data_IF_502041537466
#
_entry.id   IF_502041537466
#
_cell.length_a   1.000
_cell.length_b   1.000
_cell.length_c   1.000
_cell.angle_alpha   90.00
_cell.angle_beta   90.00
_cell.angle_gamma   90.00
#
_symmetry.space_group_name_H-M   'P 1'
#
loop_
_entity.id
_entity.type
_entity.pdbx_description
1 polymer ?
#
# COMPACT_ATOMS: atom_id res chain seq x y z
N UNK A 1 -17.52 -1.38 9.96
CA UNK A 1 -17.51 -0.15 10.74
C UNK A 1 -16.25 0.45 10.73
N UNK A 2 -15.68 1.75 10.44
CA UNK A 2 -14.56 2.80 10.56
C UNK A 2 -13.48 3.02 11.15
N UNK A 3 -12.73 3.45 11.21
CA UNK A 3 -11.65 4.86 12.15
C UNK A 3 -10.95 5.89 11.58
N UNK A 4 -10.48 6.29 11.66
CA UNK A 4 -9.14 6.90 11.28
C UNK A 4 -8.16 6.13 10.96
N UNK A 5 -7.36 5.61 12.07
CA UNK A 5 -5.90 4.52 12.26
C UNK A 5 -6.40 3.49 12.62
N UNK A 6 -5.06 2.60 11.73
CA UNK A 6 -5.76 1.12 12.69
C UNK A 6 -4.89 1.21 14.07
N UNK A 7 -5.25 0.18 14.94
CA UNK A 7 -4.25 0.01 15.94
C UNK A 7 -5.28 -1.48 16.87
N UNK A 8 -4.20 -2.18 16.70
CA UNK A 8 -4.04 -3.92 16.75
C UNK A 8 -5.03 -4.43 17.89
N UNK A 9 -5.48 -3.21 19.08
CA UNK A 9 -6.84 -3.51 19.66
C UNK A 9 -8.04 -3.48 19.13
N UNK A 10 -8.05 -2.44 18.61
CA UNK A 10 -9.45 -2.20 17.31
C UNK A 10 -9.75 -3.70 16.07
N UNK A 11 -8.62 -4.12 15.88
CA UNK A 11 -9.09 -4.84 14.85
C UNK A 11 -9.73 -5.85 14.57
N UNK A 12 -10.36 -6.38 15.99
CA UNK A 12 -11.63 -7.46 16.12
C UNK A 12 -12.98 -6.57 16.13
N UNK A 13 -12.86 -5.36 15.82
CA UNK A 13 -14.03 -4.65 15.91
C UNK A 13 -14.42 -3.29 14.98
N UNK A 14 -13.50 -3.12 14.14
CA UNK A 14 -13.24 -2.33 12.61
C UNK A 14 -13.22 -3.44 11.17
N UNK A 15 -13.58 -3.32 10.10
CA UNK A 15 -13.57 -3.57 8.74
C UNK A 15 -12.75 -2.80 7.89
N UNK A 16 -12.53 -1.33 8.12
CA UNK A 16 -11.55 -1.05 7.77
C UNK A 16 -11.52 0.34 8.74
N UNK A 17 -10.64 0.89 7.62
CA UNK A 17 -9.44 2.40 8.36
C UNK A 17 -9.58 3.52 7.72
N UNK A 18 -9.20 4.70 7.53
CA UNK A 18 -9.27 5.94 6.59
C UNK A 18 -7.81 5.36 5.70
N UNK A 19 -6.81 5.52 6.69
CA UNK A 19 -5.78 5.21 6.03
C UNK A 19 -4.67 4.26 6.98
N UNK A 20 -3.48 3.58 7.06
CA UNK A 20 -2.28 3.28 7.18
C UNK A 20 -0.78 3.98 7.49
N UNK A 21 -0.66 5.02 7.52
CA UNK A 21 0.22 5.97 7.28
C UNK A 21 1.48 5.47 7.37
N UNK A 22 3.06 5.37 6.57
CA UNK A 22 4.08 5.65 6.91
C UNK A 22 4.08 6.64 7.87
N UNK A 23 5.06 7.19 8.73
CA UNK A 23 5.46 7.95 9.86
C UNK A 23 6.65 8.72 8.68
N UNK A 24 6.32 10.32 8.55
CA UNK A 24 7.15 11.27 7.77
C UNK A 24 7.11 12.55 9.12
N UNK A 25 8.00 13.56 8.11
CA UNK A 25 8.48 14.08 9.50
C UNK A 25 9.27 15.35 8.35
N UNK A 26 8.66 16.54 8.43
CA UNK A 26 8.55 17.17 9.99
C UNK A 26 6.58 16.88 9.67
N UNK A 27 5.75 16.66 8.91
CA UNK A 27 4.55 16.37 8.92
C UNK A 27 4.28 15.28 8.17
N UNK A 28 3.16 14.63 8.40
CA UNK A 28 2.53 13.07 8.09
C UNK A 28 2.19 13.53 6.69
N UNK A 29 2.15 14.56 6.30
CA UNK A 29 1.48 15.06 4.74
C UNK A 29 2.32 15.23 3.82
N UNK A 30 3.19 14.86 3.25
CA UNK A 30 4.29 15.84 2.35
C UNK A 30 5.53 15.83 3.31
N UNK A 31 5.87 15.21 4.00
CA UNK A 31 7.33 14.87 5.25
C UNK A 31 7.88 14.19 4.06
N UNK A 32 9.07 14.25 4.78
CA UNK A 32 10.79 13.28 4.03
C UNK A 32 10.48 12.03 4.90
N UNK A 33 11.02 10.94 4.52
CA UNK A 33 11.14 9.65 4.81
C UNK A 33 11.58 9.39 6.39
N UNK A 34 10.64 9.41 7.29
CA UNK A 34 11.83 8.60 9.08
C UNK A 34 12.62 8.01 8.53
N UNK A 35 12.81 7.16 7.71
CA UNK A 35 13.31 5.71 7.54
C UNK A 35 12.53 4.89 6.54
N UNK A 36 13.08 3.92 6.14
CA UNK A 36 12.76 3.04 5.52
C UNK A 36 11.19 2.39 4.50
N UNK A 37 10.38 2.74 4.48
CA UNK A 37 9.17 2.46 4.60
C UNK A 37 8.77 0.89 3.96
N UNK A 38 8.36 0.42 4.97
CA UNK A 38 7.81 -1.16 4.81
C UNK A 38 6.57 -1.55 5.37
N UNK A 39 5.98 -2.29 4.64
CA UNK A 39 4.23 -3.15 5.42
C UNK A 39 4.39 -3.36 6.75
N UNK A 40 5.33 -3.14 7.64
CA UNK A 40 5.21 -3.95 9.13
C UNK A 40 3.74 -4.32 9.72
N UNK A 41 2.60 -3.29 9.61
CA UNK A 41 1.42 -3.82 10.17
C UNK A 41 0.37 -4.28 8.81
N UNK A 42 0.60 -4.71 7.80
CA UNK A 42 0.30 -5.86 7.12
C UNK A 42 1.23 -6.77 7.07
N UNK A 43 2.10 -7.20 7.41
CA UNK A 43 2.97 -8.14 7.55
C UNK A 43 1.95 -8.77 8.45
N UNK A 44 1.18 -8.48 9.48
CA UNK A 44 0.73 -8.94 10.61
C UNK A 44 -0.92 -8.87 10.43
N UNK A 45 -1.48 -8.13 9.98
CA UNK A 45 -2.95 -7.90 9.45
C UNK A 45 -3.59 -7.49 8.21
N UNK A 46 -2.67 -7.80 7.19
CA UNK A 46 -3.70 -7.72 5.49
C UNK A 46 -4.91 -8.23 5.64
N UNK A 47 -4.96 -9.38 6.11
CA UNK A 47 -5.86 -10.73 5.87
C UNK A 47 -7.39 -10.43 7.06
N UNK A 48 -6.76 -9.23 8.14
CA UNK A 48 -7.93 -8.95 9.43
C UNK A 48 -8.64 -7.46 8.82
N UNK A 49 -7.86 -6.53 8.32
CA UNK A 49 -8.57 -4.76 8.31
C UNK A 49 -8.07 -4.80 6.86
N UNK A 50 -8.86 -3.93 6.13
CA UNK A 50 -8.93 -3.08 5.10
C UNK A 50 -8.19 -1.85 5.34
N UNK A 51 -6.94 -1.80 4.19
CA UNK A 51 -6.61 -0.40 4.67
C UNK A 51 -6.28 0.30 3.18
N UNK A 52 -7.25 1.64 2.88
CA UNK A 52 -7.11 2.37 1.97
C UNK A 52 -5.64 3.26 1.64
N UNK A 53 -5.61 3.46 0.42
CA UNK A 53 -4.27 4.12 0.46
C UNK A 53 -4.31 5.29 -1.01
N UNK A 54 -2.83 6.25 -0.48
CA UNK A 54 -3.27 7.33 -1.42
C UNK A 54 -2.54 7.06 -3.01
N UNK A 55 -2.91 7.50 -4.00
CA UNK A 55 -2.62 7.37 -5.45
C UNK A 55 -2.12 8.51 -6.22
N UNK A 56 -1.48 9.13 -5.90
CA UNK A 56 -0.92 10.59 -6.18
C UNK A 56 0.58 9.54 -6.58
N UNK A 57 1.51 10.17 -7.36
CA UNK A 57 3.15 10.03 -8.30
C UNK A 57 3.87 10.41 -7.04
N UNK A 58 3.76 11.07 -5.94
CA UNK A 58 4.97 12.13 -5.10
C UNK A 58 4.31 12.98 -4.37
N UNK A 59 4.71 11.64 -2.77
CA UNK A 59 3.84 11.41 -1.85
C UNK A 59 2.88 11.67 -1.19
N UNK A 60 2.22 12.42 -0.21
CA UNK A 60 0.85 12.28 0.19
C UNK A 60 0.72 11.93 1.72
N UNK A 61 -0.58 12.06 2.04
CA UNK A 61 -0.97 11.63 3.48
C UNK A 61 -0.04 10.06 3.90
N UNK A 62 0.99 10.20 4.76
CA UNK A 62 1.80 9.05 5.40
C UNK A 62 2.58 8.63 4.20
N UNK A 63 3.13 9.23 3.12
CA UNK A 63 3.87 8.74 1.97
C UNK A 63 4.75 9.87 1.78
N UNK A 64 5.86 9.15 1.77
CA UNK A 64 7.08 10.29 1.91
C UNK A 64 7.11 11.11 0.49
N UNK A 65 7.91 12.17 0.88
CA UNK A 65 8.39 12.76 -0.89
C UNK A 65 9.23 12.10 -1.64
N UNK A 66 8.93 11.90 -2.54
CA UNK A 66 9.78 11.46 -3.56
C UNK A 66 9.09 10.01 -4.42
N UNK A 67 8.25 9.39 -3.55
CA UNK A 67 7.72 8.22 -3.59
C UNK A 67 6.55 7.89 -4.16
N UNK A 68 6.12 7.12 -4.74
CA UNK A 68 4.72 7.56 -5.54
C UNK A 68 3.89 6.89 -5.03
N UNK A 69 2.63 6.98 -4.39
CA UNK A 69 1.85 6.69 -3.22
C UNK A 69 0.92 5.63 -3.94
N UNK A 70 0.94 5.52 -5.09
CA UNK A 70 -0.09 4.06 -5.82
C UNK A 70 1.14 2.81 -5.63
N UNK A 71 2.60 2.96 -5.54
CA UNK A 71 3.05 2.06 -5.39
C UNK A 71 3.30 1.32 -4.68
N UNK A 72 3.06 1.90 -3.23
CA UNK A 72 2.90 1.85 -1.86
C UNK A 72 1.43 1.13 -1.45
N UNK A 73 0.35 1.99 -2.37
CA UNK A 73 -0.91 1.18 -2.40
C UNK A 73 -0.49 -0.61 -3.55
N UNK A 74 -0.17 -0.43 -4.22
CA UNK A 74 0.08 -2.14 -5.06
C UNK A 74 1.24 -2.99 -4.24
N UNK A 75 2.16 -2.62 -3.61
CA UNK A 75 2.61 -3.03 -2.17
C UNK A 75 2.22 -3.86 -1.40
N UNK A 76 1.39 -3.05 -0.76
CA UNK A 76 0.10 -3.36 0.33
C UNK A 76 -1.42 -3.54 -0.38
N UNK A 77 -1.49 -4.37 -1.32
CA UNK A 77 -2.44 -4.91 -1.82
C UNK A 77 -3.66 -3.57 -1.77
N UNK A 78 -3.37 -2.61 -0.99
CA UNK A 78 -4.39 -2.16 -0.31
C UNK A 78 -5.68 -1.64 -1.26
N UNK A 79 -6.74 -1.08 -0.48
CA UNK A 79 -8.02 -0.16 -1.04
C UNK A 79 -7.46 1.32 -1.67
N UNK A 80 -7.41 1.67 -3.22
CA UNK A 80 -7.26 2.55 -4.06
C UNK A 80 -8.02 3.84 -3.43
N UNK A 81 -7.95 4.89 -3.22
CA UNK A 81 -8.35 6.10 -3.11
C UNK A 81 -8.71 6.49 -4.77
N UNK A 82 -9.66 7.43 -4.68
CA UNK A 82 -9.97 7.93 -6.21
C UNK A 82 -10.79 9.66 -6.05
N UNK A 83 -10.33 10.00 -6.26
CA UNK A 83 -11.11 12.02 -6.62
C UNK A 83 -11.97 12.10 -6.94
N UNK A 84 -13.40 12.93 -6.86
CA UNK A 84 -14.30 13.00 -7.66
C UNK A 84 -13.37 13.98 -9.00
N UNK A 85 -13.64 13.70 -10.01
CA UNK A 85 -13.37 14.29 -11.41
C UNK A 85 -11.76 13.52 -11.72
N UNK A 86 -11.44 12.08 -11.11
CA UNK A 86 -10.18 11.59 -11.43
C UNK A 86 -10.67 11.70 -13.37
N UNK A 87 -9.12 11.43 -13.99
CA UNK A 87 -9.12 11.49 -15.13
C UNK A 87 -9.16 10.23 -16.09
N UNK A 88 -9.27 10.03 -16.77
CA UNK A 88 -9.13 8.34 -17.48
C UNK A 88 -8.39 7.50 -17.17
N UNK A 89 -6.80 7.73 -16.98
CA UNK A 89 -5.60 7.31 -16.66
C UNK A 89 -5.55 6.77 -15.29
N UNK A 90 -5.79 8.05 -14.29
CA UNK A 90 -6.32 7.91 -13.40
C UNK A 90 -6.85 6.94 -12.58
N UNK A 91 -7.91 7.01 -13.15
CA UNK A 91 -9.44 6.05 -13.18
C UNK A 91 -8.86 4.40 -13.68
N UNK A 92 -7.77 4.21 -14.90
CA UNK A 92 -7.56 2.78 -15.19
C UNK A 92 -6.45 2.15 -14.10
N UNK A 93 -5.63 3.27 -13.43
CA UNK A 93 -4.81 2.83 -12.41
C UNK A 93 -5.86 2.21 -10.93
N UNK A 94 -6.63 3.26 -10.79
CA UNK A 94 -7.54 3.25 -9.50
C UNK A 94 -8.41 1.27 -9.63
N UNK A 95 -8.47 1.16 -11.17
CA UNK A 95 -9.31 0.14 -11.50
C UNK A 95 -8.21 -1.36 -11.38
N UNK A 96 -6.89 -0.99 -12.08
CA UNK A 96 -6.19 -1.95 -11.37
C UNK A 96 -5.76 -2.19 -9.95
N UNK A 97 -5.41 -1.40 -9.51
CA UNK A 97 -5.48 -1.39 -8.11
C UNK A 97 -6.96 -2.29 -6.94
N UNK A 98 -8.14 -1.75 -7.50
CA UNK A 98 -8.94 -2.50 -6.52
C UNK A 98 -9.28 -4.08 -7.15
N UNK A 99 -8.84 -4.36 -8.16
CA UNK A 99 -8.81 -5.61 -9.00
C UNK A 99 -8.02 -6.43 -8.40
N UNK A 100 -6.51 -6.20 -8.06
CA UNK A 100 -5.62 -6.83 -7.08
C UNK A 100 -6.01 -6.48 -5.64
N UNK A 101 -6.63 -5.37 -4.98
CA UNK A 101 -7.20 -5.70 -3.99
C UNK A 101 -8.17 -6.76 -3.89
N UNK A 102 -9.28 -6.29 -4.25
CA UNK A 102 -10.09 -7.49 -4.63
C UNK A 102 -9.77 -8.72 -4.34
N UNK A 103 -8.72 -9.53 -4.99
CA UNK A 103 -7.94 -10.66 -4.95
C UNK A 103 -7.32 -10.94 -3.95
N UNK A 104 -6.39 -9.90 -3.57
CA UNK A 104 -5.74 -10.25 -2.12
C UNK A 104 -6.46 -10.24 -0.65
N UNK A 105 -7.75 -9.85 -0.39
CA UNK A 105 -8.55 -8.99 0.40
C UNK A 105 -8.50 -9.83 1.64
N UNK A 106 -8.25 -10.81 1.76
CA UNK A 106 -8.23 -12.10 2.65
C UNK A 106 -6.67 -12.72 2.73
N UNK A 107 -6.13 -12.84 1.88
CA UNK A 107 -4.80 -13.36 1.91
C UNK A 107 -3.79 -12.67 2.96
N UNK A 108 -2.49 -13.32 3.70
CA UNK A 108 -2.05 -13.30 4.72
C UNK A 108 -0.73 -12.59 3.58
N UNK A 109 -0.13 -11.50 4.05
CA UNK A 109 1.42 -11.17 3.01
C UNK A 109 2.26 -11.89 4.26
N UNK A 110 2.57 -13.24 3.28
CA UNK A 110 3.55 -13.84 3.92
C UNK A 110 5.15 -13.29 3.93
N UNK A 111 5.50 -12.51 2.80
CA UNK A 111 6.70 -11.97 2.84
C UNK A 111 6.96 -10.33 2.96
N UNK A 112 7.86 -9.79 2.96
CA UNK A 112 8.58 -8.76 2.61
C UNK A 112 9.76 -8.57 2.23
N UNK A 113 10.37 -8.31 1.26
CA UNK A 113 11.77 -8.00 1.14
C UNK A 113 12.37 -7.07 0.16
N UNK A 114 13.85 -6.66 -0.30
CA UNK A 114 14.42 -5.87 -0.28
C UNK A 114 14.97 -6.48 -1.48
N UNK A 115 14.81 -6.00 -2.54
CA UNK A 115 15.42 -7.29 -3.95
C UNK A 115 16.64 -6.64 -4.57
N UNK A 116 17.49 -5.22 -3.95
CA UNK A 116 18.58 -5.08 -3.88
C UNK A 116 19.11 -4.14 -2.72
N UNK A 117 20.51 -3.56 -2.67
CA UNK A 117 20.90 -3.21 -1.58
C UNK A 117 20.61 -1.92 -1.54
N UNK A 118 20.01 -0.86 -2.38
CA UNK A 118 19.50 0.38 -2.84
C UNK A 118 18.04 0.65 -1.79
N UNK A 119 17.17 -0.69 -1.61
CA UNK A 119 15.67 -1.26 -1.14
C UNK A 119 15.29 -0.03 -1.63
N UNK A 120 14.93 0.23 -3.17
CA UNK A 120 14.08 0.87 -3.65
C UNK A 120 13.33 0.04 -4.78
N UNK A 121 13.71 -1.13 -4.63
CA UNK A 121 13.03 -1.98 -5.28
C UNK A 121 12.65 -3.22 -3.77
N UNK A 122 11.25 -3.56 -3.78
CA UNK A 122 11.03 -4.05 -3.00
C UNK A 122 9.23 -4.86 -3.25
N UNK A 123 9.39 -6.53 -3.01
CA UNK A 123 8.32 -7.33 -2.66
C UNK A 123 7.73 -7.94 -1.81
N UNK A 124 6.14 -7.64 -2.00
CA UNK A 124 5.58 -8.19 -1.24
C UNK A 124 4.87 -9.99 -1.47
N UNK A 125 4.83 -11.11 -0.82
CA UNK A 125 4.26 -11.88 -1.30
C UNK A 125 2.76 -12.25 -0.57
N UNK A 126 1.69 -13.33 -1.20
CA UNK A 126 0.59 -13.48 -0.49
C UNK A 126 0.75 -14.66 -0.53
N UNK A 127 -0.02 -15.44 1.01
CA UNK A 127 0.22 -16.96 0.96
C UNK A 127 -0.34 -17.26 -0.21
N UNK A 128 -1.25 -17.17 -0.91
CA UNK A 128 -1.80 -17.69 -2.54
C UNK A 128 -0.44 -17.99 -3.15
N UNK A 129 0.26 -17.51 -3.17
CA UNK A 129 1.56 -16.84 -4.09
C UNK A 129 2.24 -15.75 -5.06
N UNK A 130 0.58 -14.98 -4.68
CA UNK A 130 0.54 -13.71 -5.68
C UNK A 130 1.91 -13.23 -4.94
N UNK A 131 2.75 -12.86 -6.09
CA UNK A 131 3.80 -11.66 -5.83
C UNK A 131 3.24 -10.58 -6.07
N UNK A 132 3.94 -9.55 -5.43
CA UNK A 132 3.80 -7.78 -6.22
C UNK A 132 5.54 -7.64 -5.96
N UNK A 133 6.23 -6.90 -6.76
CA UNK A 133 7.47 -5.98 -7.01
C UNK A 133 6.88 -4.92 -7.21
N UNK A 134 7.71 -3.33 -6.75
CA UNK A 134 7.61 -2.40 -7.01
C UNK A 134 9.16 -1.63 -6.88
N UNK A 135 9.23 -0.68 -8.25
CA UNK A 135 10.44 -0.20 -8.25
C UNK A 135 10.04 1.47 -7.71
N UNK A 136 10.50 1.88 -6.54
CA UNK A 136 10.62 3.14 -6.18
C UNK A 136 11.50 4.26 -7.39
N UNK A 137 12.35 4.03 -7.56
CA UNK A 137 13.20 5.08 -8.68
C UNK A 137 12.32 4.97 -10.24
N UNK A 138 12.14 3.86 -10.53
CA UNK A 138 11.63 3.89 -11.79
C UNK A 138 9.82 4.24 -11.85
N UNK A 139 9.01 4.56 -11.08
CA UNK A 139 7.98 4.05 -10.72
C UNK A 139 6.98 2.62 -11.77
N UNK A 140 8.38 1.87 -11.36
CA UNK A 140 8.02 0.67 -12.11
C UNK A 140 7.15 -0.51 -11.32
N UNK A 141 6.12 -1.43 -12.00
CA UNK A 141 5.39 -2.73 -10.46
C UNK A 141 5.69 -3.83 -11.84
N UNK A 142 5.31 -4.92 -11.16
CA UNK A 142 5.28 -6.21 -11.67
C UNK A 142 4.14 -6.97 -10.66
N UNK A 143 3.39 -7.47 -11.02
CA UNK A 143 1.93 -8.66 -10.64
C UNK A 143 2.18 -9.42 -10.79
N UNK A 144 2.24 -10.35 -10.03
CA UNK A 144 2.67 -12.25 -10.65
C UNK A 144 0.98 -12.59 -9.56
N UNK A 145 0.24 -13.44 -10.16
CA UNK A 145 -0.87 -14.24 -9.31
C UNK A 145 -0.65 -15.20 -9.03
N UNK A 146 -0.52 -16.17 -7.60
CA UNK A 146 -0.95 -17.70 -7.52
C UNK A 146 -1.09 -18.57 -9.11
N UNK A 147 -1.06 -19.58 -8.52
CA UNK A 147 -2.06 -20.96 -9.05
C UNK A 147 -2.71 -20.97 -8.07
#
# INVERSE_FOLDING_TARGET
MSSEEPTEYLTRSLDLVHHAPYATYPNIGGGDACGIPVPLYNLVYHDSILVPWEMGDDGGWGIPKGDAAYLHCLLNTGLPYVWPGADEDAIKRVREAAALARHCAHLEMTNHEFMDESRRIQRATYNDGTQITVNFETREYSITYGE
#
